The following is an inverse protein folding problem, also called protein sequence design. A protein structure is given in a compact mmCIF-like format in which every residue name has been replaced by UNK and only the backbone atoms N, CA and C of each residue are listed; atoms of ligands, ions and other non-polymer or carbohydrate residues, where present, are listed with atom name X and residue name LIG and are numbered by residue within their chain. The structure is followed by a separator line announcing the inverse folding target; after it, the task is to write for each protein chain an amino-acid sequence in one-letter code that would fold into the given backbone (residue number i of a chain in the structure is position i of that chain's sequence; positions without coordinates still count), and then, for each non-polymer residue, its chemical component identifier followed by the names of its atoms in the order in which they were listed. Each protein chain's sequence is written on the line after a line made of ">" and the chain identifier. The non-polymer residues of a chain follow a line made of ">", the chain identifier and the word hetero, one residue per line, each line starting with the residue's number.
data_IF_138763705515
#
_entry.id   IF_138763705515
#
_cell.length_a   1.000
_cell.length_b   1.000
_cell.length_c   1.000
_cell.angle_alpha   90.00
_cell.angle_beta   90.00
_cell.angle_gamma   90.00
#
_symmetry.space_group_name_H-M   'P 1'
#
loop_
_entity.id
_entity.type
_entity.pdbx_description
1 polymer ?
#
# COMPACT_ATOMS: atom_id res chain seq x y z
N UNK A 1 6.87 3.47 6.39
CA UNK A 1 6.34 2.44 6.38
C UNK A 1 6.92 0.91 7.14
N UNK A 2 6.28 0.13 7.87
CA UNK A 2 6.81 -0.81 8.21
C UNK A 2 7.04 -1.87 7.26
N UNK A 3 8.32 -2.30 6.87
CA UNK A 3 8.88 -3.27 6.27
C UNK A 3 9.12 -2.38 4.82
N UNK A 4 9.52 -1.48 4.88
CA UNK A 4 9.80 -0.34 3.45
C UNK A 4 10.98 -1.28 2.95
N UNK A 5 11.71 -1.57 3.61
CA UNK A 5 13.20 -2.08 3.46
C UNK A 5 13.41 -3.63 2.73
N UNK A 6 11.64 -4.15 2.79
CA UNK A 6 11.44 -5.66 3.15
C UNK A 6 12.10 -6.33 4.03
N UNK A 7 12.33 -7.61 4.47
CA UNK A 7 11.88 -8.34 5.78
C UNK A 7 13.35 -8.71 6.25
N UNK A 8 14.59 -8.45 5.46
CA UNK A 8 15.45 -9.10 6.44
C UNK A 8 16.39 -8.30 6.45
N UNK A 9 17.21 -8.09 7.82
CA UNK A 9 17.93 -7.57 8.54
C UNK A 9 18.76 -6.54 7.75
N UNK A 10 19.00 -5.66 7.45
CA UNK A 10 20.61 -4.57 6.97
C UNK A 10 20.26 -4.74 5.36
N UNK A 11 19.25 -5.38 4.73
CA UNK A 11 18.90 -5.24 3.27
C UNK A 11 18.12 -3.66 3.04
N UNK A 12 17.92 -2.82 2.26
CA UNK A 12 17.59 -2.44 1.56
C UNK A 12 16.91 -2.79 -0.09
N UNK A 13 16.48 -3.59 0.20
CA UNK A 13 15.29 -4.35 -1.22
C UNK A 13 14.27 -3.17 -1.86
N UNK A 14 15.19 -2.47 -2.98
CA UNK A 14 14.67 -1.78 -3.63
C UNK A 14 12.96 -2.61 -4.47
N UNK A 15 13.31 -3.84 -4.65
CA UNK A 15 12.26 -4.49 -5.19
C UNK A 15 11.22 -5.16 -4.45
N UNK A 16 10.97 -4.47 -3.22
CA UNK A 16 10.46 -5.17 -2.23
C UNK A 16 9.14 -5.56 -2.67
N UNK A 17 8.46 -6.74 -2.68
CA UNK A 17 6.49 -6.69 -3.07
C UNK A 17 6.56 -7.68 -1.72
N UNK A 18 7.37 -7.60 -0.68
CA UNK A 18 6.40 -8.54 0.73
C UNK A 18 5.39 -7.56 1.58
N UNK A 19 5.36 -6.50 1.27
CA UNK A 19 3.72 -5.83 1.51
C UNK A 19 2.58 -6.03 0.94
N UNK A 20 2.90 -6.43 -0.69
CA UNK A 20 1.66 -6.30 -1.82
C UNK A 20 1.09 -7.85 -1.54
N UNK A 21 1.03 -9.09 -1.14
CA UNK A 21 0.33 -9.76 -1.21
C UNK A 21 -1.06 -9.58 -0.35
N UNK A 22 -2.05 -10.55 -0.83
CA UNK A 22 -3.46 -10.55 0.32
C UNK A 22 -3.39 -10.74 1.10
N UNK A 23 -3.87 -10.72 2.58
CA UNK A 23 -4.02 -11.32 3.58
C UNK A 23 -5.40 -11.79 3.93
N UNK A 24 -5.12 -13.71 4.15
CA UNK A 24 -6.27 -14.28 3.15
C UNK A 24 -6.66 -15.41 4.35
N UNK A 25 -7.49 -15.51 5.04
CA UNK A 25 -7.77 -16.82 6.19
C UNK A 25 -6.71 -17.27 7.10
N UNK A 26 -6.26 -15.70 7.68
CA UNK A 26 -5.22 -15.63 8.31
C UNK A 26 -5.50 -15.60 10.13
N UNK A 27 -5.36 -16.03 11.22
CA UNK A 27 -5.53 -15.22 12.68
C UNK A 27 -5.15 -13.95 12.60
N UNK A 28 -5.83 -13.55 13.70
CA UNK A 28 -5.19 -12.10 13.88
C UNK A 28 -3.91 -11.76 14.03
N UNK A 29 -3.14 -12.62 15.21
CA UNK A 29 -1.58 -12.39 15.07
C UNK A 29 -0.70 -12.72 13.85
N UNK A 30 -1.35 -13.17 12.82
CA UNK A 30 -0.63 -13.18 11.45
C UNK A 30 -0.96 -12.35 9.99
N UNK A 31 -2.13 -11.46 10.39
CA UNK A 31 -2.44 -10.99 9.17
C UNK A 31 -2.32 -9.13 10.23
N UNK A 32 -2.41 -9.02 11.27
CA UNK A 32 -2.49 -7.39 11.78
C UNK A 32 -0.91 -7.26 11.82
N UNK A 33 -0.65 -6.05 11.31
CA UNK A 33 0.60 -5.40 10.59
C UNK A 33 1.55 -6.38 9.65
N UNK A 34 0.62 -7.02 9.45
CA UNK A 34 1.69 -8.29 7.89
C UNK A 34 2.01 -9.10 9.09
N UNK A 35 1.82 -9.70 10.36
CA UNK A 35 3.34 -10.29 11.11
C UNK A 35 3.23 -11.94 10.22
N UNK A 36 2.45 -12.07 9.00
CA UNK A 36 3.04 -13.09 8.84
C UNK A 36 3.95 -13.64 7.91
N UNK A 37 4.40 -12.65 7.10
CA UNK A 37 5.31 -11.93 6.04
C UNK A 37 6.55 -11.36 7.19
N UNK A 38 6.61 -10.92 8.28
CA UNK A 38 7.76 -10.79 9.16
C UNK A 38 7.38 -9.17 9.28
N UNK A 39 6.83 -7.99 8.50
CA UNK A 39 6.75 -6.47 8.42
C UNK A 39 6.40 -6.13 9.73
N UNK A 40 5.73 -6.68 10.69
CA UNK A 40 5.72 -5.93 11.85
C UNK A 40 6.70 -5.68 12.73
N UNK A 41 8.12 -6.78 12.69
CA UNK A 41 9.41 -6.63 12.75
C UNK A 41 10.28 -5.84 12.57
N UNK A 42 10.08 -5.23 11.53
CA UNK A 42 10.45 -4.26 10.56
C UNK A 42 9.92 -2.57 10.50
N UNK A 43 10.08 -1.85 11.85
CA UNK A 43 9.22 -0.87 11.88
C UNK A 43 10.26 0.18 10.44
N UNK A 44 9.69 1.63 10.28
CA UNK A 44 10.57 2.36 9.59
C UNK A 44 11.54 3.11 10.42
N UNK A 45 12.33 3.99 10.16
CA UNK A 45 13.38 4.32 10.27
C UNK A 45 13.18 5.31 11.32
N UNK A 46 13.67 6.27 12.46
CA UNK A 46 13.48 7.00 13.66
C UNK A 46 13.27 8.10 12.60
N UNK A 47 12.06 9.33 12.58
CA UNK A 47 11.91 10.36 12.11
C UNK A 47 10.79 10.24 10.67
N UNK A 48 10.98 9.08 10.51
CA UNK A 48 10.32 8.70 8.72
C UNK A 48 8.22 8.94 9.37
N UNK A 49 7.96 9.67 9.01
CA UNK A 49 6.67 9.91 9.43
C UNK A 49 5.97 9.91 8.07
N UNK A 50 4.98 10.00 7.75
CA UNK A 50 3.45 10.45 7.23
C UNK A 50 2.81 11.27 7.37
N UNK A 51 3.06 12.72 7.01
CA UNK A 51 2.21 13.69 7.30
C UNK A 51 1.51 14.13 6.84
N UNK A 52 0.22 14.28 7.55
CA UNK A 52 -1.24 14.31 7.39
C UNK A 52 -1.78 15.53 7.55
N UNK A 53 -1.52 16.93 6.71
CA UNK A 53 -1.96 18.18 6.82
C UNK A 53 -3.75 18.43 7.16
N UNK A 54 -4.35 19.01 8.14
CA UNK A 54 -5.56 19.16 8.94
C UNK A 54 -5.59 19.85 8.07
N UNK A 55 -7.62 19.37 7.39
CA UNK A 55 -8.03 20.04 6.38
C UNK A 55 -7.21 20.12 4.87
N UNK A 56 -6.54 19.75 4.65
CA UNK A 56 -5.63 19.62 3.59
C UNK A 56 -5.97 18.42 2.77
N UNK A 57 -4.97 18.29 1.51
CA UNK A 57 -4.75 16.74 0.88
C UNK A 57 -3.49 15.95 0.96
N UNK A 58 -3.28 14.92 1.60
CA UNK A 58 -2.08 14.47 0.95
C UNK A 58 -2.26 12.89 0.08
N UNK A 59 -0.93 13.04 -0.64
CA UNK A 59 -0.78 12.00 -1.84
C UNK A 59 -0.21 10.23 -1.26
N UNK A 60 -0.43 9.53 -1.82
CA UNK A 60 0.35 8.71 -1.34
C UNK A 60 0.24 7.46 -2.85
N UNK A 61 1.30 6.41 -2.52
CA UNK A 61 1.98 5.53 -3.68
C UNK A 61 1.08 4.35 -3.47
N UNK A 62 0.16 3.90 -4.19
CA UNK A 62 0.01 2.11 -4.64
C UNK A 62 0.30 1.56 -5.33
N UNK A 63 1.26 0.58 -5.53
CA UNK A 63 2.46 -0.23 -6.66
C UNK A 63 1.71 -1.89 -5.93
N UNK A 64 2.32 -2.63 -6.74
CA UNK A 64 2.53 -4.42 -6.91
C UNK A 64 3.82 -4.53 -6.34
N UNK A 65 4.79 -3.73 -6.41
CA UNK A 65 6.28 -3.80 -5.69
C UNK A 65 6.82 -2.25 -5.27
N UNK A 66 7.29 -1.93 -4.22
CA UNK A 66 8.30 -1.02 -4.06
C UNK A 66 9.03 -0.29 -5.12
N UNK A 67 9.51 -0.86 -6.22
CA UNK A 67 10.04 -0.87 -7.51
C UNK A 67 9.63 0.20 -8.22
N UNK A 68 8.28 0.07 -8.62
CA UNK A 68 7.44 1.22 -9.37
C UNK A 68 6.75 2.32 -8.58
N UNK A 69 7.56 2.94 -7.40
CA UNK A 69 7.15 4.30 -6.54
C UNK A 69 8.31 5.00 -6.51
N UNK A 70 7.68 6.07 -6.19
CA UNK A 70 9.53 6.53 -6.02
C UNK A 70 10.21 6.54 -4.63
N UNK A 71 10.30 5.34 -3.19
CA UNK A 71 10.71 5.06 -3.05
C UNK A 71 11.90 4.55 -3.09
N UNK A 72 11.93 3.98 -4.48
CA UNK A 72 13.25 2.97 -5.36
C UNK A 72 13.57 3.45 -6.67
N UNK A 73 14.69 3.19 -7.11
CA UNK A 73 15.20 3.65 -8.13
C UNK A 73 14.97 4.92 -9.07
N UNK A 74 14.92 5.84 -7.90
CA UNK A 74 14.82 7.06 -8.08
C UNK A 74 13.10 7.60 -8.91
N UNK A 75 12.40 6.51 -8.81
CA UNK A 75 11.16 6.69 -9.38
C UNK A 75 10.99 6.69 -10.75
N UNK A 76 12.32 5.87 -11.36
CA UNK A 76 12.55 5.89 -13.09
C UNK A 76 11.81 4.56 -13.23
N UNK A 77 10.95 3.72 -12.65
CA UNK A 77 10.39 2.97 -13.14
C UNK A 77 8.53 2.77 -12.47
N UNK A 78 8.06 4.26 -12.30
CA UNK A 78 6.76 4.55 -11.66
C UNK A 78 6.42 4.40 -13.08
N UNK A 79 5.04 4.14 -13.25
CA UNK A 79 3.91 4.07 -14.27
C UNK A 79 3.55 5.53 -14.40
N UNK A 80 2.93 5.78 -14.92
CA UNK A 80 2.00 7.37 -15.28
C UNK A 80 0.93 7.31 -14.43
N UNK A 81 0.79 6.04 -13.32
CA UNK A 81 -0.76 5.82 -12.21
C UNK A 81 0.16 5.64 -10.87
N UNK A 82 1.04 6.47 -10.50
CA UNK A 82 1.21 5.84 -8.64
C UNK A 82 0.88 7.03 -7.99
N UNK A 83 -0.10 8.19 -8.46
CA UNK A 83 -0.18 9.70 -7.58
C UNK A 83 -1.70 9.95 -7.21
N UNK A 84 -2.36 9.34 -8.50
CA UNK A 84 -3.97 9.57 -8.33
C UNK A 84 -4.59 11.04 -9.39
N UNK A 85 -3.44 11.04 -10.14
CA UNK A 85 -3.61 12.05 -10.98
C UNK A 85 -5.00 11.84 -11.92
N UNK A 86 -5.18 12.97 -13.09
CA UNK A 86 -5.93 12.72 -14.07
C UNK A 86 -5.14 11.86 -15.21
N UNK A 87 -5.38 10.30 -15.48
CA UNK A 87 -3.98 9.59 -16.21
C UNK A 87 -5.77 9.21 -17.50
N UNK A 88 -5.50 8.89 -18.69
CA UNK A 88 -6.27 8.49 -19.68
C UNK A 88 -7.36 7.48 -19.32
N UNK A 89 -8.02 7.14 -19.44
CA UNK A 89 -9.14 6.01 -19.14
C UNK A 89 -9.13 4.91 -20.24
N UNK A 90 -8.04 4.40 -21.09
CA UNK A 90 -7.94 3.41 -21.76
C UNK A 90 -7.35 2.42 -20.90
N UNK A 91 -6.82 2.51 -19.88
CA UNK A 91 -6.38 1.25 -18.92
C UNK A 91 -7.04 0.70 -18.70
N UNK A 92 -6.84 -0.91 -19.71
CA UNK A 92 -7.57 -1.88 -19.83
C UNK A 92 -6.90 -3.25 -19.99
N UNK A 93 -7.54 -4.04 -18.81
CA UNK A 93 -6.76 -5.17 -18.57
C UNK A 93 -6.66 -6.34 -19.93
N UNK A 94 -5.14 -6.30 -20.28
CA UNK A 94 -5.05 -7.27 -21.44
C UNK A 94 -5.35 -8.95 -21.22
N UNK A 95 -6.07 -9.68 -20.50
CA UNK A 95 -6.52 -11.01 -21.07
C UNK A 95 -7.59 -11.24 -21.95
N UNK A 96 -7.55 -12.09 -23.04
CA UNK A 96 -8.37 -12.04 -24.25
C UNK A 96 -9.62 -12.70 -23.73
N UNK A 97 -10.83 -12.28 -24.47
CA UNK A 97 -12.26 -12.24 -23.78
C UNK A 97 -12.91 -11.99 -22.59
N UNK A 98 -12.25 -11.34 -21.97
CA UNK A 98 -13.30 -10.96 -20.49
C UNK A 98 -12.46 -9.44 -19.58
N UNK A 99 -11.71 -9.18 -20.40
CA UNK A 99 -11.27 -7.40 -19.93
C UNK A 99 -10.57 -7.58 -18.46
N UNK A 100 -10.17 -8.70 -18.13
CA UNK A 100 -9.17 -8.33 -17.09
C UNK A 100 -7.88 -8.51 -17.51
N UNK A 101 -6.33 -7.87 -16.78
CA UNK A 101 -5.54 -7.62 -17.04
C UNK A 101 -4.34 -8.81 -16.86
N UNK A 102 -3.50 -9.15 -18.11
CA UNK A 102 -2.44 -9.71 -17.78
C UNK A 102 -1.21 -9.02 -17.08
N UNK A 103 -1.23 -8.95 -15.84
CA UNK A 103 -0.21 -8.29 -14.87
C UNK A 103 -1.01 -7.65 -14.37
N UNK A 104 -2.02 -7.11 -14.14
CA UNK A 104 -2.62 -6.11 -13.57
C UNK A 104 -3.38 -6.58 -11.91
N UNK A 105 -2.19 -6.04 -11.34
CA UNK A 105 -2.49 -6.50 -9.76
C UNK A 105 -3.38 -5.74 -8.84
N UNK A 106 -4.24 -4.80 -9.53
CA UNK A 106 -5.51 -4.27 -8.82
C UNK A 106 -6.91 -4.41 -8.42
N UNK A 107 -6.78 -5.95 -9.06
CA UNK A 107 -8.36 -6.53 -8.62
C UNK A 107 -9.47 -6.07 -8.96
N UNK A 108 -9.56 -4.79 -10.31
CA UNK A 108 -10.65 -3.84 -11.14
C UNK A 108 -10.47 -4.16 -12.37
N UNK A 109 -11.88 -4.42 -13.20
CA UNK A 109 -11.88 -4.10 -14.73
C UNK A 109 -11.86 -2.69 -14.91
N UNK A 110 -11.87 -1.69 -14.51
CA UNK A 110 -11.80 -0.15 -14.65
C UNK A 110 -11.96 0.13 -14.05
N UNK A 111 -12.05 1.85 -13.40
CA UNK A 111 -12.25 2.96 -12.65
C UNK A 111 -13.48 2.89 -11.82
N UNK A 112 -14.46 2.89 -12.53
CA UNK A 112 -16.10 2.50 -11.85
C UNK A 112 -16.19 1.36 -11.54
N UNK A 113 -15.44 0.36 -11.44
CA UNK A 113 -15.48 -1.05 -10.50
C UNK A 113 -14.35 -0.98 -9.46
N UNK A 114 -13.63 0.04 -9.04
CA UNK A 114 -12.58 0.02 -7.73
C UNK A 114 -13.50 -0.82 -6.44
N UNK A 115 -13.49 -0.85 -5.29
CA UNK A 115 -13.17 -1.61 -4.24
C UNK A 115 -12.99 0.13 -3.05
N UNK A 116 -12.53 1.16 -3.91
CA UNK A 116 -12.34 2.06 -2.60
C UNK A 116 -11.06 1.65 -1.61
N UNK A 117 -10.78 2.55 -0.72
CA UNK A 117 -9.77 2.58 0.55
C UNK A 117 -9.92 3.52 1.07
N UNK A 118 -9.41 3.46 2.32
CA UNK A 118 -9.61 4.12 3.42
C UNK A 118 -8.10 3.77 4.06
N UNK A 119 -7.86 5.08 4.98
CA UNK A 119 -6.59 5.74 5.99
C UNK A 119 -7.44 5.41 6.87
N UNK A 120 -6.87 4.36 8.23
CA UNK A 120 -7.00 4.62 9.58
C UNK A 120 -6.17 5.37 10.54
N UNK A 121 -6.11 5.96 11.61
CA UNK A 121 -5.60 6.09 12.65
C UNK A 121 -5.91 5.81 14.14
N UNK A 122 -4.63 4.87 14.90
CA UNK A 122 -4.52 4.82 16.25
C UNK A 122 -3.78 6.03 16.83
N UNK A 123 -4.41 6.85 18.08
CA UNK A 123 -3.23 8.00 18.70
C UNK A 123 -2.89 7.17 19.63
N UNK A 124 -1.76 6.62 19.43
CA UNK A 124 -0.74 5.88 20.27
C UNK A 124 0.80 5.65 19.92
N UNK A 125 1.42 5.98 20.71
CA UNK A 125 3.10 5.94 20.19
C UNK A 125 4.01 4.45 20.40
N UNK A 126 3.04 3.60 21.01
CA UNK A 126 3.26 1.96 21.08
C UNK A 126 2.51 1.46 19.99
N UNK A 127 2.89 0.81 19.38
CA UNK A 127 1.86 -0.10 18.75
C UNK A 127 2.07 -1.78 18.61
N UNK A 128 2.42 -1.73 19.90
CA UNK A 128 1.97 -3.05 20.87
C UNK A 128 0.52 -2.69 21.76
N UNK A 129 0.65 -1.35 21.73
CA UNK A 129 -1.04 -1.33 22.67
C UNK A 129 -2.11 -0.82 21.59
N UNK A 130 -1.59 -0.82 20.69
CA UNK A 130 -2.79 -0.28 19.15
C UNK A 130 -3.41 -1.96 19.04
N UNK A 131 -4.97 -1.74 19.57
CA UNK A 131 -5.80 -2.70 18.65
C UNK A 131 -6.57 -2.35 17.72
N UNK A 132 -7.23 -3.67 17.13
CA UNK A 132 -8.34 -3.11 16.06
C UNK A 132 -9.23 -1.85 16.15
N UNK A 133 -9.55 -2.19 17.26
CA UNK A 133 -11.24 -1.29 18.00
C UNK A 133 -10.28 -0.20 18.21
N UNK A 134 -9.20 0.54 18.73
CA UNK A 134 -8.73 1.73 18.41
C UNK A 134 -8.05 2.23 17.30
N UNK A 135 -8.71 1.69 16.02
CA UNK A 135 -8.39 2.36 14.53
C UNK A 135 -9.82 3.26 14.41
N UNK A 136 -9.65 4.47 14.12
CA UNK A 136 -10.67 5.13 13.23
C UNK A 136 -9.96 5.30 11.90
N UNK A 137 -11.46 5.27 10.90
CA UNK A 137 -11.20 5.66 9.55
C UNK A 137 -11.29 6.94 9.48
N UNK A 138 -10.31 7.90 9.23
CA UNK A 138 -10.31 9.29 9.00
C UNK A 138 -10.34 9.89 7.64
N UNK A 139 -9.98 9.03 6.45
CA UNK A 139 -10.09 9.48 5.17
C UNK A 139 -10.03 8.68 4.24
N UNK A 140 -11.26 8.74 3.51
CA UNK A 140 -11.95 7.56 2.39
C UNK A 140 -10.88 7.97 0.65
N UNK A 141 -11.17 7.45 -0.34
CA UNK A 141 -11.11 7.55 -1.32
C UNK A 141 -12.09 6.95 -2.13
N UNK A 142 -13.51 7.15 -2.54
CA UNK A 142 -14.21 6.40 -3.64
C UNK A 142 -14.07 6.72 -4.66
N UNK A 143 -14.94 5.67 -5.28
CA UNK A 143 -14.88 5.55 -6.84
C UNK A 143 -15.39 6.90 -7.73
#
# INVERSE_FOLDING_TARGET
>A
MYCRNGTEEGIDNGDNSAPVPPLYNLPKSKWWFQADRGCSSFPPDDGDFLELPAGGSFTVELANNRAFTTLSFNGERTSDWPDGADHPEDWNGGSEGEGCIQNGFMHTQNHSMAGGTAWAIAYNDDLNAIAMEDLVVFSVLDQ
#
